data_IF_632430267394
#
_entry.id   IF_632430267394
#
_cell.length_a   1.000
_cell.length_b   1.000
_cell.length_c   1.000
_cell.angle_alpha   90.00
_cell.angle_beta   90.00
_cell.angle_gamma   90.00
#
_symmetry.space_group_name_H-M   'P 1'
#
loop_
_entity.id
_entity.type
_entity.pdbx_description
1 polymer ?
#
# COMPACT_ATOMS: atom_id res chain seq x y z
N UNK A 1 -7.35 7.92 -0.70
CA UNK A 1 -7.36 6.34 0.07
C UNK A 1 -5.94 6.15 0.81
N UNK A 2 -5.15 5.97 1.15
CA UNK A 2 -3.66 5.53 1.61
C UNK A 2 -3.57 4.19 1.60
N UNK A 3 -2.78 3.35 0.74
CA UNK A 3 -2.44 1.96 0.46
C UNK A 3 -0.95 1.94 1.35
N UNK A 4 -1.15 0.89 2.63
CA UNK A 4 0.35 0.59 2.76
C UNK A 4 1.24 -0.55 2.61
N UNK A 5 1.89 -0.43 2.38
CA UNK A 5 2.68 -2.17 1.82
C UNK A 5 4.25 -1.70 2.93
N UNK A 6 4.00 -3.53 3.89
CA UNK A 6 4.57 -4.04 4.74
C UNK A 6 4.52 -5.37 4.82
N UNK A 7 5.55 -5.87 5.16
CA UNK A 7 5.33 -7.42 5.19
C UNK A 7 5.52 -7.46 7.17
N UNK A 8 5.41 -6.65 7.58
CA UNK A 8 5.36 -6.64 9.04
C UNK A 8 4.15 -6.41 9.67
N UNK A 9 2.74 -7.13 10.43
CA UNK A 9 1.66 -7.17 10.58
C UNK A 9 1.67 -6.48 11.94
N UNK A 10 2.44 -5.95 12.51
CA UNK A 10 2.71 -4.60 13.59
C UNK A 10 2.66 -3.30 12.57
N UNK A 11 3.75 -3.40 11.91
CA UNK A 11 3.56 -2.38 10.96
C UNK A 11 1.70 -1.81 10.01
N UNK A 12 1.70 -2.42 9.49
CA UNK A 12 0.33 -2.74 9.02
C UNK A 12 -0.85 -2.32 9.85
N UNK A 13 -1.03 -3.34 10.91
CA UNK A 13 -1.93 -2.76 12.18
C UNK A 13 -2.17 -1.31 12.72
N UNK A 14 -0.92 -0.83 13.32
CA UNK A 14 -0.31 0.52 13.75
C UNK A 14 -0.93 1.28 12.20
N UNK A 15 -0.19 1.48 11.31
CA UNK A 15 -0.68 2.58 10.42
C UNK A 15 -2.62 2.38 9.98
N UNK A 16 -2.94 1.27 9.71
CA UNK A 16 -4.36 0.87 9.74
C UNK A 16 -5.06 1.40 11.17
N UNK A 17 -4.71 1.34 12.11
CA UNK A 17 -5.09 1.85 13.08
C UNK A 17 -5.15 3.53 13.40
N UNK A 18 -3.82 3.85 12.95
CA UNK A 18 -4.10 5.24 13.01
C UNK A 18 -4.99 5.84 12.02
N UNK A 19 -4.14 5.44 10.92
CA UNK A 19 -5.53 6.27 9.38
C UNK A 19 -7.35 5.86 10.13
N UNK A 20 -7.80 4.96 10.36
CA UNK A 20 -8.46 4.28 10.56
C UNK A 20 -9.67 5.43 12.26
N UNK A 21 -8.33 6.17 12.94
CA UNK A 21 -8.54 6.96 13.41
C UNK A 21 -9.10 8.71 13.16
N UNK A 22 -8.86 8.61 12.37
CA UNK A 22 -8.53 9.82 11.36
C UNK A 22 -9.48 10.25 10.52
N UNK A 23 -10.00 9.01 10.42
CA UNK A 23 -11.07 9.23 9.11
C UNK A 23 -10.59 8.86 7.86
N UNK A 24 -9.18 8.48 7.35
CA UNK A 24 -8.79 8.21 6.65
C UNK A 24 -8.76 6.80 5.75
N UNK A 25 -9.58 6.64 5.00
CA UNK A 25 -9.54 5.19 4.83
C UNK A 25 -8.07 4.61 4.10
N UNK A 26 -8.02 3.38 4.47
CA UNK A 26 -6.49 2.99 3.93
C UNK A 26 -6.77 1.17 4.11
N UNK A 27 -5.85 0.74 3.33
CA UNK A 27 -5.45 -0.34 3.05
C UNK A 27 -4.03 -1.15 3.19
N UNK A 28 -4.07 -2.13 3.90
CA UNK A 28 -2.44 -2.31 4.29
C UNK A 28 -2.35 -4.08 3.38
N UNK A 29 -1.18 -4.29 2.37
CA UNK A 29 -0.93 -5.37 1.76
C UNK A 29 0.54 -5.49 2.45
N UNK A 30 0.68 -6.95 2.17
CA UNK A 30 2.16 -7.61 1.78
C UNK A 30 2.50 -7.19 0.70
N UNK A 31 4.25 -7.58 0.47
CA UNK A 31 5.03 -6.92 -0.91
C UNK A 31 4.68 -7.71 -2.07
N UNK A 32 4.49 -8.60 -1.66
CA UNK A 32 4.08 -9.73 -2.83
C UNK A 32 2.58 -9.69 -3.23
N UNK A 33 1.77 -9.48 -2.41
CA UNK A 33 0.14 -8.89 -2.48
C UNK A 33 0.28 -7.86 -3.00
N UNK A 34 0.90 -6.88 -3.13
CA UNK A 34 0.73 -5.47 -3.32
C UNK A 34 1.25 -5.27 -4.85
N UNK A 35 2.25 -6.01 -5.34
CA UNK A 35 2.60 -6.32 -6.75
C UNK A 35 1.64 -7.32 -7.54
N UNK A 36 0.88 -7.90 -6.61
CA UNK A 36 -0.37 -8.75 -7.99
C UNK A 36 -1.33 -7.71 -8.03
N UNK A 37 -1.73 -7.31 -7.06
CA UNK A 37 -2.87 -6.09 -6.60
C UNK A 37 -2.75 -5.08 -7.70
N UNK A 38 -1.62 -3.89 -7.95
CA UNK A 38 -1.11 -3.38 -9.19
C UNK A 38 -1.28 -3.73 -10.24
N UNK A 39 -0.90 -5.04 -10.74
CA UNK A 39 -0.58 -5.05 -11.80
C UNK A 39 -2.34 -5.53 -12.35
N UNK A 40 -2.88 -5.84 -11.41
CA UNK A 40 -4.06 -6.37 -11.77
C UNK A 40 -5.50 -5.56 -11.41
N UNK A 41 -5.19 -4.31 -10.10
CA UNK A 41 -6.28 -3.05 -9.85
C UNK A 41 -6.38 -2.57 -11.76
N UNK A 42 -8.02 -1.77 -11.76
CA UNK A 42 -8.10 -1.24 -12.43
C UNK A 42 -7.43 0.09 -12.30
N UNK A 43 -7.58 1.45 -13.18
CA UNK A 43 -6.66 2.50 -13.07
C UNK A 43 -7.63 3.37 -12.56
N UNK A 44 -8.71 3.00 -12.62
CA UNK A 44 -10.04 3.71 -11.44
C UNK A 44 -9.56 4.05 -10.04
N UNK A 45 -9.04 2.03 -9.82
CA UNK A 45 -9.00 2.39 -8.22
C UNK A 45 -7.41 2.37 -8.03
N UNK A 46 -6.39 2.20 -8.59
CA UNK A 46 -5.08 2.98 -8.56
C UNK A 46 -5.46 5.20 -8.56
N UNK A 47 -6.17 5.43 -9.78
CA UNK A 47 -6.33 6.61 -9.23
C UNK A 47 -7.05 7.48 -7.78
N UNK A 48 -7.78 6.64 -6.96
CA UNK A 48 -8.88 6.98 -6.15
C UNK A 48 -7.43 6.76 -4.64
N UNK A 49 -6.76 6.27 -5.44
CA UNK A 49 -5.24 6.29 -4.12
C UNK A 49 -4.39 7.29 -4.24
N UNK A 50 -4.30 8.33 -2.98
CA UNK A 50 -3.75 9.45 -2.60
C UNK A 50 -2.41 9.36 -2.55
N UNK A 51 -2.21 8.25 -1.82
CA UNK A 51 -0.63 8.43 -1.55
C UNK A 51 -0.58 6.63 -1.10
N UNK A 52 0.65 6.04 -1.55
CA UNK A 52 1.23 4.73 -1.21
C UNK A 52 2.95 4.75 -0.05
N UNK A 53 2.25 4.25 1.11
CA UNK A 53 3.44 4.13 1.84
C UNK A 53 4.16 2.86 1.77
N UNK A 54 5.18 2.51 1.26
CA UNK A 54 5.75 1.44 1.23
C UNK A 54 7.20 1.42 2.29
N UNK A 55 6.51 0.23 2.67
CA UNK A 55 7.75 -0.32 4.38
C UNK A 55 8.93 -0.30 4.08
N UNK A 56 10.24 -0.53 4.91
CA UNK A 56 11.12 -1.02 4.86
C UNK A 56 11.55 -2.82 4.27
N UNK A 57 11.71 -3.52 3.22
CA UNK A 57 11.23 -4.47 2.65
C UNK A 57 12.50 -4.71 1.79
N UNK A 58 12.34 -6.23 1.09
CA UNK A 58 13.04 -6.45 0.41
C UNK A 58 12.86 -6.28 -1.21
N UNK A 59 12.15 -5.47 -1.31
CA UNK A 59 11.45 -5.12 -2.97
C UNK A 59 11.16 -3.76 -2.68
N UNK A 60 11.70 -3.19 -1.74
CA UNK A 60 11.49 -1.29 -1.72
C UNK A 60 11.95 -0.90 -2.66
N UNK A 61 12.38 -1.15 -3.79
CA UNK A 61 13.17 -0.23 -5.21
C UNK A 61 12.27 -0.90 -6.00
N UNK A 62 11.48 -1.97 -5.63
CA UNK A 62 10.80 -2.20 -7.04
C UNK A 62 9.57 -2.17 -7.46
N UNK A 63 8.95 -1.93 -5.85
CA UNK A 63 7.36 -1.89 -5.57
C UNK A 63 7.12 -0.08 -6.43
N UNK A 64 8.30 0.87 -5.96
CA UNK A 64 7.75 2.71 -6.71
C UNK A 64 7.83 2.20 -8.12
N UNK A 65 8.30 1.53 -9.02
CA UNK A 65 8.59 1.53 -10.64
C UNK A 65 7.08 1.00 -10.64
N UNK A 66 6.30 -0.19 -10.03
CA UNK A 66 5.68 -0.41 -10.71
C UNK A 66 4.06 0.54 -10.34
N UNK A 67 3.97 1.42 -9.36
CA UNK A 67 3.10 2.78 -9.51
C UNK A 67 3.52 3.61 -10.72
N UNK A 68 4.50 3.78 -10.94
CA UNK A 68 5.27 4.69 -11.94
C UNK A 68 5.08 4.62 -13.30
N UNK A 69 4.88 3.24 -13.79
CA UNK A 69 4.79 2.58 -15.48
C UNK A 69 3.08 3.31 -15.71
#
# INVERSE_FOLDING_TARGET
MIVVVDDRQLVKDGYTSLFGREGVPSASFDTIEFGEWVNTAADSDLAAVEAFLIGHGKQMMELPRAICD
#
